data_IF_680989871297
#
_entry.id   IF_680989871297
#
_cell.length_a   1.000
_cell.length_b   1.000
_cell.length_c   1.000
_cell.angle_alpha   90.00
_cell.angle_beta   90.00
_cell.angle_gamma   90.00
#
_symmetry.space_group_name_H-M   'P 1'
#
loop_
_entity.id
_entity.type
_entity.pdbx_description
1 polymer ?
#
# COMPACT_ATOMS: atom_id res chain seq x y z
N UNK A 1 -16.45 -10.44 9.87
CA UNK A 1 -16.48 -9.85 8.31
C UNK A 1 -17.11 -8.82 8.38
N UNK A 2 -16.94 -7.76 7.93
CA UNK A 2 -17.91 -6.14 7.87
C UNK A 2 -17.41 -5.53 6.41
N UNK A 3 -18.92 -5.05 6.28
CA UNK A 3 -19.11 -4.94 4.99
C UNK A 3 -19.21 -3.44 4.52
N UNK A 4 -18.81 -2.68 3.77
CA UNK A 4 -18.81 -1.42 3.88
C UNK A 4 -19.72 -1.11 2.29
N UNK A 5 -20.69 -0.61 1.78
CA UNK A 5 -21.36 -0.70 0.45
C UNK A 5 -20.54 1.17 0.02
N UNK A 6 -19.77 1.26 -1.32
CA UNK A 6 -19.92 2.65 -1.19
C UNK A 6 -20.57 3.04 -3.06
N UNK A 7 -21.48 3.81 -3.06
CA UNK A 7 -21.67 4.20 -4.09
C UNK A 7 -20.81 4.97 -5.07
N UNK A 8 -20.12 4.71 -6.26
CA UNK A 8 -19.68 5.22 -7.30
C UNK A 8 -20.18 5.60 -8.47
N UNK A 9 -20.09 6.77 -8.76
CA UNK A 9 -20.27 7.23 -10.30
C UNK A 9 -19.72 6.05 -11.49
N UNK A 10 -20.98 5.81 -12.37
CA UNK A 10 -20.72 4.90 -13.37
C UNK A 10 -19.10 4.98 -13.58
N UNK A 11 -18.66 6.41 -14.08
CA UNK A 11 -17.11 6.41 -14.36
C UNK A 11 -16.23 6.16 -14.17
N UNK A 12 -16.47 6.27 -12.73
CA UNK A 12 -15.42 5.94 -11.98
C UNK A 12 -15.27 4.33 -11.24
N UNK A 13 -16.87 3.97 -11.63
CA UNK A 13 -16.81 2.32 -11.33
C UNK A 13 -15.96 1.61 -12.58
N UNK A 14 -16.31 1.81 -13.57
CA UNK A 14 -15.57 1.56 -15.22
C UNK A 14 -14.29 1.87 -14.96
N UNK A 15 -13.68 2.88 -14.38
CA UNK A 15 -12.24 3.29 -14.09
C UNK A 15 -11.57 2.18 -13.26
N UNK A 16 -12.21 1.76 -12.16
CA UNK A 16 -12.20 0.51 -11.04
C UNK A 16 -11.74 -0.69 -11.95
N UNK A 17 -12.92 -1.05 -13.04
CA UNK A 17 -13.05 -2.50 -13.07
C UNK A 17 -11.57 -1.98 -14.39
N UNK A 18 -11.62 -1.55 -15.24
CA UNK A 18 -10.12 -1.75 -16.42
C UNK A 18 -9.09 -1.71 -15.33
N UNK A 19 -8.86 -0.72 -14.22
CA UNK A 19 -7.40 -0.83 -13.46
C UNK A 19 -7.32 -2.42 -12.59
N UNK A 20 -8.64 -2.98 -12.01
CA UNK A 20 -8.55 -4.32 -11.78
C UNK A 20 -8.09 -4.96 -12.50
N UNK A 21 -8.48 -4.86 -13.82
CA UNK A 21 -8.23 -5.96 -15.09
C UNK A 21 -6.43 -5.86 -15.47
N UNK A 22 -6.39 -4.59 -15.54
CA UNK A 22 -4.40 -4.54 -15.64
C UNK A 22 -3.87 -5.86 -14.71
N UNK A 23 -4.28 -5.91 -13.53
CA UNK A 23 -3.48 -6.59 -12.60
C UNK A 23 -4.32 -7.95 -12.84
N UNK A 24 -5.10 -8.39 -13.22
CA UNK A 24 -6.01 -9.69 -13.85
C UNK A 24 -6.41 -10.23 -12.56
N UNK A 25 -7.34 -9.03 -11.71
CA UNK A 25 -7.91 -9.12 -10.66
C UNK A 25 -9.32 -8.42 -10.71
N UNK A 26 -10.66 -8.52 -10.58
CA UNK A 26 -11.36 -8.16 -10.37
C UNK A 26 -11.99 -6.75 -8.96
N UNK A 27 -12.36 -6.34 -9.43
CA UNK A 27 -12.38 -5.00 -8.77
C UNK A 27 -12.72 -5.11 -7.47
N UNK A 28 -13.44 -6.08 -6.79
CA UNK A 28 -13.18 -6.44 -5.34
C UNK A 28 -11.89 -6.74 -4.48
N UNK A 29 -11.24 -7.99 -5.45
CA UNK A 29 -10.02 -8.07 -4.88
C UNK A 29 -9.17 -7.12 -5.42
N UNK A 30 -9.51 -6.30 -6.14
CA UNK A 30 -8.06 -4.85 -6.12
C UNK A 30 -8.47 -3.76 -5.24
N UNK A 31 -9.78 -3.51 -4.62
CA UNK A 31 -9.89 -2.73 -3.55
C UNK A 31 -9.87 -3.75 -2.06
N UNK A 32 -9.42 -4.67 -1.90
CA UNK A 32 -9.37 -5.19 -0.45
C UNK A 32 -7.99 -5.15 -0.44
N UNK A 33 -7.26 -5.82 -1.92
CA UNK A 33 -5.73 -5.12 -1.52
C UNK A 33 -5.23 -4.05 -1.47
N UNK A 34 -5.86 -3.50 -2.02
CA UNK A 34 -5.85 -1.76 -1.74
C UNK A 34 -6.26 -1.14 -0.44
N UNK A 35 -7.21 -1.36 -0.19
CA UNK A 35 -7.31 -1.31 1.80
C UNK A 35 -6.52 -1.88 2.55
N UNK A 36 -5.85 -3.05 2.65
CA UNK A 36 -4.92 -3.98 3.07
C UNK A 36 -3.47 -2.80 3.10
N UNK A 37 -3.40 -2.29 1.31
CA UNK A 37 -2.04 -1.52 1.40
C UNK A 37 -2.37 -0.04 2.19
N UNK A 38 -3.44 0.47 2.10
CA UNK A 38 -3.34 1.58 2.74
C UNK A 38 -3.64 1.88 3.96
N UNK A 39 -4.36 0.75 4.98
CA UNK A 39 -4.50 0.45 6.33
C UNK A 39 -3.37 -0.30 6.70
N UNK A 40 -2.88 -1.17 5.95
CA UNK A 40 -1.43 -1.83 6.64
C UNK A 40 0.17 -1.15 6.52
N UNK A 41 0.10 -0.31 5.79
CA UNK A 41 1.39 1.02 5.98
C UNK A 41 1.79 0.99 6.99
N UNK A 42 3.10 0.68 7.56
CA UNK A 42 3.51 0.53 8.61
C UNK A 42 3.27 1.97 9.23
N UNK A 43 2.99 1.82 10.58
CA UNK A 43 3.12 2.72 11.58
C UNK A 43 4.22 4.04 11.44
N UNK A 44 3.61 5.14 11.03
CA UNK A 44 5.23 6.02 10.82
C UNK A 44 6.21 5.63 11.94
N UNK A 45 5.99 5.51 12.67
CA UNK A 45 7.29 5.26 13.54
C UNK A 45 7.92 3.86 13.23
N UNK A 46 7.40 3.03 12.40
CA UNK A 46 7.65 1.89 11.89
C UNK A 46 9.06 2.88 10.76
N UNK A 47 8.63 3.29 10.20
CA UNK A 47 9.20 3.77 9.09
C UNK A 47 10.02 4.73 9.01
N UNK A 48 10.07 5.48 10.24
CA UNK A 48 11.13 6.26 11.04
C UNK A 48 12.32 5.52 11.47
N UNK A 49 11.91 4.31 12.13
CA UNK A 49 12.98 3.24 12.84
C UNK A 49 14.04 2.87 11.85
N UNK A 50 13.22 2.06 10.62
CA UNK A 50 13.73 1.81 9.51
C UNK A 50 14.59 2.60 9.18
N UNK A 51 14.65 4.14 8.38
CA UNK A 51 15.44 4.53 8.23
C UNK A 51 16.39 5.41 8.82
N UNK A 52 16.15 5.10 10.44
CA UNK A 52 17.64 5.68 11.60
C UNK A 52 18.00 4.13 11.13
N UNK A 53 17.93 2.57 11.43
CA UNK A 53 18.58 1.90 11.34
C UNK A 53 19.36 1.66 10.01
N UNK A 54 18.83 2.07 8.48
CA UNK A 54 19.84 2.04 7.77
C UNK A 54 20.95 3.24 7.68
N UNK A 55 20.23 4.47 7.97
CA UNK A 55 21.69 5.20 8.21
C UNK A 55 22.54 5.10 8.51
N UNK A 56 22.38 4.18 10.40
CA UNK A 56 23.20 4.22 10.95
C UNK A 56 24.33 3.00 10.63
N UNK A 57 24.03 2.07 10.03
CA UNK A 57 24.55 1.35 9.18
C UNK A 57 25.33 1.60 8.22
N UNK A 58 24.96 2.38 7.42
CA UNK A 58 25.68 3.07 5.97
C UNK A 58 26.94 4.05 6.78
N UNK A 59 26.67 4.65 8.10
CA UNK A 59 28.01 5.15 9.04
C UNK A 59 29.01 3.98 9.43
N UNK A 60 28.36 2.99 9.70
CA UNK A 60 29.30 2.28 10.76
C UNK A 60 29.92 1.53 9.33
N UNK A 61 29.67 1.15 8.49
CA UNK A 61 30.20 0.51 7.42
C UNK A 61 31.14 1.59 6.86
N UNK A 62 31.29 3.16 6.75
CA UNK A 62 32.22 4.33 6.74
C UNK A 62 33.12 4.28 7.57
N UNK A 63 32.80 3.55 8.79
CA UNK A 63 34.08 3.64 9.66
C UNK A 63 34.60 2.26 9.33
N UNK A 64 34.22 1.54 8.93
CA UNK A 64 35.22 0.26 8.95
C UNK A 64 35.95 -0.02 7.52
N UNK A 65 35.40 1.03 6.58
CA UNK A 65 36.20 1.01 5.51
C UNK A 65 37.73 1.96 5.75
#
# INVERSE_FOLDING_TARGET
MTSITVQLEDLKAEALHEKARRYGLNAEQFLMASVDDLVGQPDPDFDEAARRVLSKNQELYRRLA
#
